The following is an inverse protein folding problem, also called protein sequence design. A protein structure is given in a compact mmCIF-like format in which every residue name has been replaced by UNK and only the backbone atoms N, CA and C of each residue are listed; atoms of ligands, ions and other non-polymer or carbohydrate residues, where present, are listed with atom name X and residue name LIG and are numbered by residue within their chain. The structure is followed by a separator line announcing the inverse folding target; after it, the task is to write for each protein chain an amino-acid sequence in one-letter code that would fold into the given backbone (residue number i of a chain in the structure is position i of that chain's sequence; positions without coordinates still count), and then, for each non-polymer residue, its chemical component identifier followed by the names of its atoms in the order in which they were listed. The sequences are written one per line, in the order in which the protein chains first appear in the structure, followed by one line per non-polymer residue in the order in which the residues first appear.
data_IF_750045188743
#
_entry.id   IF_750045188743
#
_cell.length_a   1.000
_cell.length_b   1.000
_cell.length_c   1.000
_cell.angle_alpha   90.00
_cell.angle_beta   90.00
_cell.angle_gamma   90.00
#
_symmetry.space_group_name_H-M   'P 1'
#
loop_
_entity.id
_entity.type
_entity.pdbx_description
1 polymer ?
#
# COMPACT_ATOMS: atom_id res chain seq x y z
N UNK A 1 -3.86 -6.11 -0.96
CA UNK A 1 -2.01 -6.14 -0.44
C UNK A 1 -1.60 -6.38 0.65
N UNK A 2 -1.60 -5.20 1.52
CA UNK A 2 -1.55 -5.41 2.84
C UNK A 2 -1.75 -6.82 3.76
N UNK A 3 -2.85 -7.40 4.04
CA UNK A 3 -2.72 -8.79 4.20
C UNK A 3 -1.64 -9.55 4.12
N UNK A 4 -1.33 -9.81 2.44
CA UNK A 4 -0.99 -10.60 1.74
C UNK A 4 1.17 -10.35 2.41
N UNK A 5 1.37 -9.11 2.70
CA UNK A 5 2.44 -8.15 3.36
C UNK A 5 2.71 -9.37 4.78
N UNK A 6 1.41 -9.04 5.77
CA UNK A 6 1.53 -9.84 6.96
C UNK A 6 2.11 -11.07 7.17
N UNK A 7 0.82 -11.40 5.98
CA UNK A 7 1.57 -13.48 6.39
C UNK A 7 2.57 -13.86 5.68
N UNK A 8 3.19 -13.20 4.55
CA UNK A 8 4.57 -13.27 4.31
C UNK A 8 5.26 -13.32 5.47
N UNK A 9 5.34 -12.44 6.99
CA UNK A 9 6.03 -12.75 7.72
C UNK A 9 5.81 -14.10 8.92
N UNK A 10 4.90 -14.54 8.32
CA UNK A 10 4.42 -16.21 9.08
C UNK A 10 5.63 -16.73 9.38
N UNK A 11 5.68 -17.69 10.53
CA UNK A 11 6.81 -18.65 10.63
C UNK A 11 6.31 -19.69 10.42
N UNK A 12 5.69 -20.37 10.50
CA UNK A 12 4.61 -21.60 9.81
C UNK A 12 3.59 -21.67 9.40
N UNK A 13 2.98 -22.52 8.91
CA UNK A 13 1.63 -22.56 8.44
C UNK A 13 0.71 -22.30 9.48
N UNK A 14 1.20 -23.13 10.60
CA UNK A 14 -0.05 -22.82 11.44
C UNK A 14 -0.26 -21.22 12.29
N UNK A 15 1.31 -20.10 12.10
CA UNK A 15 1.13 -19.31 12.55
C UNK A 15 0.45 -18.20 11.29
N UNK A 16 0.55 -18.73 9.77
CA UNK A 16 -0.18 -18.23 8.86
C UNK A 16 -1.57 -17.91 9.39
N UNK A 17 -2.34 -19.61 9.39
CA UNK A 17 -3.40 -19.31 9.76
C UNK A 17 -3.74 -18.73 10.74
N UNK A 18 -3.47 -18.45 11.78
CA UNK A 18 -3.30 -17.41 13.26
C UNK A 18 -3.90 -16.27 13.29
N UNK A 19 -2.68 -15.67 11.78
CA UNK A 19 -2.16 -14.59 11.56
C UNK A 19 -3.21 -14.22 10.50
N UNK A 20 -3.63 -15.17 9.35
CA UNK A 20 -5.01 -14.53 8.92
C UNK A 20 -5.97 -14.28 9.15
N UNK A 21 -6.26 -15.39 10.38
CA UNK A 21 -8.22 -15.13 11.37
C UNK A 21 -7.87 -13.70 12.09
N UNK A 22 -6.54 -13.47 12.75
CA UNK A 22 -6.60 -12.17 13.76
C UNK A 22 -6.64 -11.16 12.46
N UNK A 23 -6.01 -11.03 11.30
CA UNK A 23 -6.41 -9.18 10.84
C UNK A 23 -7.47 -9.52 10.26
N UNK A 24 -8.34 -10.80 9.65
CA UNK A 24 -10.08 -10.47 9.08
C UNK A 24 -10.66 -10.70 10.43
N UNK A 25 -10.39 -10.95 11.48
CA UNK A 25 -10.93 -10.10 12.48
C UNK A 25 -11.20 -8.55 12.88
N UNK A 26 -9.63 -8.42 13.18
CA UNK A 26 -9.17 -6.99 13.30
C UNK A 26 -9.40 -5.50 12.59
N UNK A 27 -9.73 -6.04 11.07
CA UNK A 27 -9.78 -4.88 10.19
C UNK A 27 -10.85 -5.46 9.05
N UNK A 28 -11.29 -4.45 8.60
CA UNK A 28 -11.75 -3.82 7.31
C UNK A 28 -11.23 -4.57 5.95
N UNK A 29 -11.39 -5.41 5.04
CA UNK A 29 -10.64 -5.11 4.18
C UNK A 29 -11.51 -4.49 3.10
N UNK A 30 -10.80 -3.87 1.98
CA UNK A 30 -10.87 -2.89 1.07
C UNK A 30 -10.73 -3.43 -0.09
N UNK A 31 -11.02 -4.12 -1.08
CA UNK A 31 -11.29 -4.20 -2.12
C UNK A 31 -10.28 -3.35 -2.89
N UNK A 32 -9.69 -4.05 -3.55
CA UNK A 32 -8.39 -2.79 -4.86
C UNK A 32 -9.23 -2.87 -5.58
N UNK A 33 -9.46 -1.32 -6.86
CA UNK A 33 -10.05 -1.52 -7.55
C UNK A 33 -9.45 -2.12 -8.90
N UNK A 34 -10.79 -2.32 -9.96
CA UNK A 34 -10.44 -3.40 -10.77
C UNK A 34 -9.08 -2.70 -11.86
N UNK A 35 -8.91 -1.28 -11.92
CA UNK A 35 -7.80 -1.02 -12.67
C UNK A 35 -6.57 -0.31 -11.72
N UNK A 36 -6.41 -1.09 -10.68
CA UNK A 36 -5.37 -0.65 -9.81
C UNK A 36 -4.62 -1.02 -10.51
N UNK A 37 -4.31 -2.04 -11.30
CA UNK A 37 -2.78 -2.26 -11.60
C UNK A 37 -2.17 -0.81 -12.87
N UNK A 38 -3.35 -0.66 -13.90
CA UNK A 38 -2.97 0.58 -14.28
C UNK A 38 -2.67 1.86 -13.83
N UNK A 39 -3.92 2.16 -12.34
CA UNK A 39 -3.41 3.35 -11.90
C UNK A 39 -2.10 3.82 -11.56
N UNK A 40 -2.16 1.95 -10.81
CA UNK A 40 -0.56 2.13 -10.31
C UNK A 40 0.66 2.83 -11.05
N UNK A 41 0.75 1.54 -12.44
CA UNK A 41 1.81 1.60 -13.30
C UNK A 41 1.93 3.78 -13.50
N UNK A 42 0.89 4.33 -13.69
CA UNK A 42 0.24 5.76 -13.96
C UNK A 42 1.01 6.64 -12.74
N UNK A 43 1.02 5.86 -11.61
CA UNK A 43 1.61 6.58 -10.33
C UNK A 43 3.03 6.54 -10.30
N UNK A 44 3.89 5.27 -10.64
CA UNK A 44 5.11 5.03 -11.43
C UNK A 44 5.31 6.06 -12.18
N UNK A 45 5.25 6.24 -12.97
CA UNK A 45 5.45 6.97 -14.10
C UNK A 45 4.94 8.73 -13.50
N UNK A 46 4.35 8.62 -12.93
CA UNK A 46 4.79 10.37 -12.04
C UNK A 46 5.75 11.06 -11.27
N UNK A 47 5.94 9.40 -10.38
CA UNK A 47 6.67 9.43 -9.50
C UNK A 47 8.69 9.49 -10.27
N UNK A 48 8.89 8.62 -11.43
CA UNK A 48 9.84 8.64 -11.79
C UNK A 48 9.85 10.16 -13.04
N UNK A 49 9.06 11.19 -13.46
CA UNK A 49 9.18 12.13 -13.66
C UNK A 49 9.45 13.87 -12.55
N UNK A 50 9.08 13.47 -11.85
CA UNK A 50 8.98 14.25 -10.39
C UNK A 50 10.19 14.28 -9.64
N UNK A 51 10.90 13.04 -9.36
CA UNK A 51 12.17 13.27 -8.68
C UNK A 51 13.17 12.40 -9.34
N UNK A 52 13.37 12.02 -10.17
CA UNK A 52 13.90 11.29 -11.29
C UNK A 52 14.32 10.35 -10.51
N UNK A 53 14.43 9.60 -9.54
CA UNK A 53 14.55 8.06 -8.83
C UNK A 53 13.87 7.93 -8.12
N UNK A 54 12.28 8.41 -7.79
CA UNK A 54 11.60 7.63 -6.89
C UNK A 54 10.34 6.45 -7.74
N UNK A 55 11.35 6.04 -9.02
CA UNK A 55 10.22 5.14 -9.55
C UNK A 55 10.59 3.66 -9.10
N UNK A 56 11.73 3.54 -8.45
CA UNK A 56 12.12 2.38 -7.37
C UNK A 56 10.61 2.68 -6.45
N UNK A 57 10.27 3.08 -6.05
CA UNK A 57 9.37 2.85 -4.66
C UNK A 57 8.47 1.10 -5.04
N UNK A 58 8.57 0.47 -3.78
CA UNK A 58 7.94 -1.18 -3.89
C UNK A 58 6.51 -1.10 -4.74
N UNK A 59 6.35 -1.86 -5.99
CA UNK A 59 4.91 -1.88 -6.51
C UNK A 59 3.69 -2.21 -5.32
N UNK A 60 4.30 -2.71 -4.09
CA UNK A 60 2.94 -3.53 -2.94
C UNK A 60 2.45 -1.39 -2.41
N UNK A 61 3.08 -0.90 -2.17
CA UNK A 61 3.06 0.12 -1.85
C UNK A 61 2.51 1.63 -3.09
N UNK A 62 2.40 0.84 -4.18
CA UNK A 62 1.46 2.49 -5.17
C UNK A 62 0.34 1.48 -5.00
N UNK A 63 0.15 -0.12 -5.42
CA UNK A 63 -1.17 -0.51 -5.21
C UNK A 63 -2.07 -0.41 -3.71
N UNK A 64 -1.36 -0.17 -2.40
CA UNK A 64 -1.79 0.40 -1.45
C UNK A 64 -2.46 1.50 -1.41
N UNK A 65 -1.09 3.00 -2.13
CA UNK A 65 -1.79 4.18 -2.63
C UNK A 65 -3.31 3.94 -3.41
N UNK A 66 -2.89 3.58 -4.60
CA UNK A 66 -4.30 3.50 -5.53
C UNK A 66 -5.45 2.70 -4.82
N UNK A 67 -5.54 1.74 -4.15
CA UNK A 67 -6.53 1.43 -3.32
C UNK A 67 -7.01 2.72 -2.14
N UNK A 68 -6.02 3.43 -1.85
CA UNK A 68 -6.78 3.85 -0.87
C UNK A 68 -7.25 5.31 -1.12
N UNK A 69 -6.42 5.94 -2.18
CA UNK A 69 -7.22 6.77 -2.86
C UNK A 69 -8.30 6.17 -4.07
N UNK A 70 -8.94 5.32 -4.16
CA UNK A 70 -9.26 5.06 -4.71
C UNK A 70 -11.28 4.69 -3.78
N UNK A 71 -10.68 4.55 -2.78
CA UNK A 71 -11.73 4.44 -1.67
C UNK A 71 -12.01 5.97 -0.80
N UNK A 72 -11.48 6.73 -1.12
CA UNK A 72 -11.05 7.84 -0.21
C UNK A 72 -10.22 7.76 1.39
N UNK A 73 -9.67 7.33 1.11
CA UNK A 73 -8.62 6.36 2.43
C UNK A 73 -7.74 7.25 2.67
N UNK A 74 -6.78 7.32 3.95
CA UNK A 74 -5.63 7.49 3.89
C UNK A 74 -4.71 6.47 4.13
N UNK A 75 -3.28 6.64 4.44
CA UNK A 75 -2.23 5.30 4.71
C UNK A 75 -1.94 5.55 6.12
N UNK A 76 -1.45 4.66 7.00
CA UNK A 76 -0.79 5.10 7.88
C UNK A 76 0.66 3.82 7.57
N UNK A 77 1.61 4.45 8.13
CA UNK A 77 3.14 4.04 7.46
C UNK A 77 3.69 4.54 8.62
N UNK A 78 5.07 3.30 8.65
CA UNK A 78 6.41 3.71 9.08
C UNK A 78 7.54 3.61 7.97
N UNK A 79 7.16 4.00 6.12
CA UNK A 79 8.13 4.09 5.46
C UNK A 79 7.89 5.25 4.93
N UNK A 80 9.33 6.21 4.63
CA UNK A 80 9.42 6.91 4.30
C UNK A 80 8.88 7.35 2.52
N UNK A 81 8.68 6.55 1.76
CA UNK A 81 8.16 6.39 0.61
C UNK A 81 6.69 7.15 0.34
N UNK A 82 5.53 6.80 1.18
CA UNK A 82 5.09 7.14 1.41
C UNK A 82 4.75 8.77 1.38
N UNK A 83 5.38 9.87 2.03
CA UNK A 83 5.53 11.21 1.85
C UNK A 83 5.95 11.55 0.71
N UNK A 84 6.81 10.70 -0.07
CA UNK A 84 7.08 11.58 -1.90
C UNK A 84 5.72 10.85 -2.50
N UNK A 85 5.10 9.36 -2.42
CA UNK A 85 3.78 9.77 -3.07
C UNK A 85 2.82 10.47 -2.57
N UNK A 86 3.04 11.42 -1.61
CA UNK A 86 1.97 12.30 -1.37
C UNK A 86 2.02 13.60 -1.72
N UNK A 87 3.30 13.91 -2.55
CA UNK A 87 3.62 14.68 -3.10
C UNK A 87 2.98 15.22 -4.35
N UNK A 88 2.59 13.69 -5.51
CA UNK A 88 1.90 13.38 -6.89
C UNK A 88 0.76 12.53 -6.96
N UNK A 89 0.03 12.46 -5.21
CA UNK A 89 -1.23 12.06 -5.40
C UNK A 89 -1.91 12.97 -4.24
N UNK A 90 -3.59 12.59 -4.26
CA UNK A 90 -3.86 13.38 -3.33
C UNK A 90 -4.30 12.37 -1.86
N UNK A 91 -2.74 11.42 -1.48
CA UNK A 91 -2.90 11.03 -0.68
C UNK A 91 -2.65 11.68 1.04
N UNK A 92 -3.37 11.39 1.85
CA UNK A 92 -3.66 11.57 3.19
C UNK A 92 -2.99 10.41 4.01
N UNK A 93 -1.18 10.96 4.71
CA UNK A 93 -0.44 9.87 4.83
C UNK A 93 -0.24 10.86 6.65
N UNK A 94 -0.04 9.46 7.26
CA UNK A 94 0.21 9.33 8.68
C UNK A 94 0.73 8.59 9.06
N UNK A 95 2.11 8.73 9.41
CA UNK A 95 3.14 7.97 9.90
C UNK A 95 3.16 7.64 11.24
N UNK A 96 3.41 6.16 11.19
CA UNK A 96 3.38 6.09 13.34
C UNK A 96 5.06 6.33 13.77
N UNK A 97 5.27 6.66 14.78
CA UNK A 97 6.44 6.73 15.34
C UNK A 97 7.47 6.46 15.04
#
# INVERSE_FOLDING_TARGET
MGEREQLYSARSARHYDQLEAELRISFDIVAAPHDVLERALALQRDLAHHYGMRHRTPIPDLVITETAVGHGLGVVHVDCDYAGIAEVRPLTVRRLG
#
